data_IF_174271283868
#
_entry.id   IF_174271283868
#
_cell.length_a   1.000
_cell.length_b   1.000
_cell.length_c   1.000
_cell.angle_alpha   90.00
_cell.angle_beta   90.00
_cell.angle_gamma   90.00
#
_symmetry.space_group_name_H-M   'P 1'
#
loop_
_entity.id
_entity.type
_entity.pdbx_description
1 polymer ?
#
# COMPACT_ATOMS: atom_id res chain seq x y z
N UNK A 1 32.12 -26.64 2.22
CA UNK A 1 30.66 -26.38 2.55
C UNK A 1 30.01 -26.22 0.94
N UNK A 2 29.09 -27.39 0.73
CA UNK A 2 28.76 -27.43 -0.41
C UNK A 2 28.01 -26.60 -1.27
N UNK A 3 28.50 -26.35 -2.48
CA UNK A 3 28.13 -25.85 -3.37
C UNK A 3 26.78 -27.37 -4.41
N UNK A 4 25.53 -26.36 -3.93
CA UNK A 4 24.40 -27.74 -3.95
C UNK A 4 24.09 -26.82 -5.71
N UNK A 5 25.26 -27.76 -6.70
CA UNK A 5 24.47 -27.39 -8.14
C UNK A 5 23.07 -28.30 -8.05
N UNK A 6 22.44 -27.80 -8.24
CA UNK A 6 21.07 -27.98 -8.36
C UNK A 6 21.29 -27.69 -10.66
N UNK A 7 20.56 -29.10 -11.47
CA UNK A 7 20.71 -29.40 -12.96
C UNK A 7 20.12 -27.89 -13.32
N UNK A 8 21.43 -27.14 -14.37
CA UNK A 8 20.61 -26.58 -15.54
C UNK A 8 19.45 -26.11 -15.57
N UNK A 9 18.41 -25.34 -13.68
CA UNK A 9 17.57 -24.69 -14.01
C UNK A 9 17.67 -23.56 -13.07
N UNK A 10 17.46 -22.39 -13.31
CA UNK A 10 17.96 -21.14 -12.45
C UNK A 10 17.05 -21.09 -12.30
N UNK A 11 17.30 -20.86 -10.79
CA UNK A 11 15.48 -20.34 -9.93
C UNK A 11 15.04 -19.30 -10.09
N UNK A 12 13.42 -18.98 -10.20
CA UNK A 12 12.44 -18.29 -10.77
C UNK A 12 13.07 -17.09 -10.01
N UNK A 13 13.82 -15.63 -10.41
CA UNK A 13 14.20 -14.80 -9.50
C UNK A 13 12.31 -13.50 -9.06
N UNK A 14 12.18 -13.59 -8.12
CA UNK A 14 11.42 -12.97 -7.46
C UNK A 14 11.82 -11.60 -6.96
N UNK A 15 11.15 -10.25 -7.55
CA UNK A 15 11.69 -9.38 -6.74
C UNK A 15 9.98 -8.83 -6.03
N UNK A 16 10.51 -8.61 -4.33
CA UNK A 16 9.65 -8.54 -3.55
C UNK A 16 9.84 -6.64 -3.25
N UNK A 17 8.88 -5.99 -3.60
CA UNK A 17 8.42 -4.36 -3.09
C UNK A 17 7.89 -4.32 -2.10
N UNK A 18 7.66 -4.48 -0.46
CA UNK A 18 7.61 -4.44 0.65
C UNK A 18 6.75 -3.56 1.08
N UNK A 19 5.42 -3.47 2.13
CA UNK A 19 4.77 -2.60 2.31
C UNK A 19 5.45 -1.35 3.39
N UNK A 20 6.57 -1.84 3.90
CA UNK A 20 7.43 -0.98 4.76
C UNK A 20 8.59 -1.75 5.21
N UNK A 21 9.85 -0.79 6.41
CA UNK A 21 10.75 -1.84 6.88
C UNK A 21 10.64 -2.36 8.30
N UNK A 22 9.53 -2.61 8.72
CA UNK A 22 8.64 -3.66 9.34
C UNK A 22 9.30 -4.57 9.94
N UNK A 23 9.39 -5.66 10.53
CA UNK A 23 9.86 -7.42 10.32
C UNK A 23 9.17 -8.04 9.38
N UNK A 24 7.69 -7.65 9.95
CA UNK A 24 7.03 -8.97 8.89
C UNK A 24 6.27 -8.46 7.83
N UNK A 25 7.36 -6.95 7.51
CA UNK A 25 7.07 -7.14 5.59
C UNK A 25 8.54 -6.97 5.39
N UNK A 26 9.47 -7.10 6.18
CA UNK A 26 10.57 -7.08 4.99
C UNK A 26 11.62 -8.58 5.77
N UNK A 27 11.96 -7.89 7.39
CA UNK A 27 12.81 -9.31 7.96
C UNK A 27 12.08 -10.93 7.69
N UNK A 28 10.97 -11.20 7.74
CA UNK A 28 9.98 -12.31 7.89
C UNK A 28 10.15 -12.80 6.11
N UNK A 29 9.23 -12.19 5.44
CA UNK A 29 9.72 -12.51 3.73
C UNK A 29 11.31 -12.84 3.39
N UNK A 30 12.35 -12.35 4.01
CA UNK A 30 13.34 -12.29 3.70
C UNK A 30 13.88 -13.77 4.25
N UNK A 31 13.75 -13.83 5.40
CA UNK A 31 14.01 -14.88 5.98
C UNK A 31 13.30 -16.10 6.11
N UNK A 32 12.16 -16.38 5.08
CA UNK A 32 11.19 -17.15 4.78
C UNK A 32 12.07 -17.84 3.34
N UNK A 33 12.20 -16.72 2.66
CA UNK A 33 13.26 -16.83 1.05
C UNK A 33 14.59 -17.61 1.51
N UNK A 34 15.16 -16.95 2.39
CA UNK A 34 16.47 -17.81 2.70
C UNK A 34 16.14 -19.39 3.42
N UNK A 35 15.34 -19.21 4.17
CA UNK A 35 15.08 -21.22 4.36
C UNK A 35 14.31 -21.82 3.53
N UNK A 36 13.81 -21.32 2.18
CA UNK A 36 12.84 -21.88 1.34
C UNK A 36 13.95 -22.38 0.12
N UNK A 37 15.13 -21.49 0.13
CA UNK A 37 16.10 -21.16 -0.99
C UNK A 37 15.30 -20.73 -2.10
N UNK A 38 14.29 -19.86 -2.34
CA UNK A 38 13.73 -18.93 -2.92
C UNK A 38 14.76 -18.15 -3.03
N UNK A 39 14.69 -17.38 -4.62
CA UNK A 39 15.38 -16.70 -4.90
C UNK A 39 14.52 -15.15 -5.19
N UNK A 40 14.63 -14.67 -3.85
CA UNK A 40 13.72 -13.46 -3.22
C UNK A 40 14.88 -12.11 -3.37
N UNK A 41 14.62 -10.81 -4.30
CA UNK A 41 15.70 -9.87 -4.01
C UNK A 41 14.67 -8.79 -3.31
N UNK A 42 14.81 -7.95 -2.95
CA UNK A 42 14.07 -6.62 -1.89
C UNK A 42 15.36 -5.71 -1.63
N UNK A 43 14.44 -4.38 -1.63
CA UNK A 43 14.97 -3.38 -2.08
C UNK A 43 16.56 -3.06 -0.88
N UNK A 44 17.39 -2.18 -0.42
CA UNK A 44 17.86 -2.40 0.87
C UNK A 44 16.45 -1.61 1.89
N UNK A 45 17.23 -1.29 3.05
CA UNK A 45 16.40 -0.56 4.15
C UNK A 45 16.61 0.61 3.80
N UNK A 46 17.32 1.16 3.44
CA UNK A 46 17.82 2.45 3.22
C UNK A 46 17.03 2.98 2.21
N UNK A 47 16.40 2.24 0.82
CA UNK A 47 15.42 2.89 -0.01
C UNK A 47 14.31 2.63 0.63
N UNK A 48 13.89 1.90 1.17
CA UNK A 48 12.54 1.92 1.93
C UNK A 48 12.04 2.81 3.16
N UNK A 49 13.04 4.19 3.48
CA UNK A 49 13.11 4.74 5.02
C UNK A 49 12.97 4.13 5.90
N UNK A 50 14.28 3.94 6.75
CA UNK A 50 14.50 3.21 8.15
C UNK A 50 13.35 3.47 9.26
N UNK A 51 12.84 5.09 8.82
CA UNK A 51 11.95 5.68 9.58
C UNK A 51 10.70 5.28 8.47
N UNK A 52 9.84 4.26 8.77
CA UNK A 52 8.32 3.79 8.18
C UNK A 52 7.46 4.80 8.50
N UNK A 53 7.62 5.69 9.37
CA UNK A 53 6.53 6.67 9.47
C UNK A 53 6.75 7.97 8.37
N UNK A 54 7.93 7.85 7.29
CA UNK A 54 8.01 8.72 6.51
C UNK A 54 7.88 8.10 5.62
N UNK A 55 7.98 8.78 4.11
CA UNK A 55 7.41 8.49 2.66
C UNK A 55 9.26 8.04 2.45
N UNK A 56 8.95 6.85 1.42
CA UNK A 56 10.70 7.10 0.76
C UNK A 56 10.51 7.44 -0.62
N UNK A 57 11.65 7.60 -0.99
CA UNK A 57 12.48 8.15 -1.78
C UNK A 57 11.61 7.51 -3.71
N UNK A 58 10.84 7.86 -4.34
CA UNK A 58 10.22 7.55 -5.12
C UNK A 58 10.88 7.19 -6.62
N UNK A 59 11.81 8.17 -6.99
CA UNK A 59 12.43 8.06 -7.89
C UNK A 59 13.73 6.75 -7.51
N UNK A 60 14.27 7.03 -6.25
CA UNK A 60 15.58 6.08 -5.95
C UNK A 60 14.62 4.55 -6.18
N UNK A 61 13.69 4.17 -5.33
CA UNK A 61 12.72 2.85 -5.66
C UNK A 61 12.27 2.37 -7.05
N UNK A 62 11.95 3.40 -7.72
CA UNK A 62 11.41 3.13 -8.87
C UNK A 62 12.71 2.53 -10.19
N UNK A 63 13.59 3.25 -9.76
CA UNK A 63 15.10 3.01 -10.51
C UNK A 63 15.24 1.49 -9.73
N UNK A 64 15.12 1.48 -8.60
CA UNK A 64 15.88 -0.01 -8.74
C UNK A 64 14.61 -1.01 -8.69
N UNK A 65 13.02 -1.25 -8.49
CA UNK A 65 12.20 -2.19 -8.92
C UNK A 65 12.19 -2.51 -10.40
N UNK A 66 12.16 -0.81 -11.38
CA UNK A 66 12.61 -1.25 -13.19
C UNK A 66 14.13 -1.92 -13.28
N UNK A 67 14.84 -1.87 -12.62
CA UNK A 67 15.87 -2.85 -12.78
C UNK A 67 16.12 -4.34 -12.40
N UNK A 68 15.42 -4.10 -11.40
CA UNK A 68 15.35 -5.44 -11.06
C UNK A 68 14.44 -6.65 -11.44
N UNK A 69 13.36 -5.97 -12.19
CA UNK A 69 12.21 -6.42 -12.73
C UNK A 69 12.63 -7.10 -14.32
N UNK A 70 13.69 -6.40 -14.81
CA UNK A 70 13.97 -6.69 -16.58
C UNK A 70 14.31 -8.36 -17.00
N UNK A 71 14.89 -8.99 -15.40
CA UNK A 71 15.21 -10.56 -15.59
C UNK A 71 14.24 -11.19 -14.35
N UNK A 72 13.57 -10.66 -13.93
CA UNK A 72 12.33 -11.33 -12.90
C UNK A 72 11.08 -11.82 -13.63
N UNK A 73 11.20 -12.74 -12.98
CA UNK A 73 10.23 -13.79 -12.93
C UNK A 73 9.03 -13.25 -12.58
N UNK A 74 8.90 -13.24 -11.34
CA UNK A 74 7.86 -12.56 -10.58
C UNK A 74 8.25 -11.48 -10.22
N UNK A 75 6.78 -10.29 -10.00
CA UNK A 75 7.55 -9.44 -9.15
C UNK A 75 6.15 -8.91 -8.08
N UNK A 76 6.28 -8.98 -6.67
CA UNK A 76 5.10 -9.27 -5.54
C UNK A 76 5.50 -7.49 -5.17
N UNK A 77 4.50 -6.41 -5.50
CA UNK A 77 4.61 -5.38 -5.14
C UNK A 77 3.32 -4.63 -4.13
N UNK A 78 3.76 -4.00 -3.14
CA UNK A 78 3.12 -3.34 -2.21
C UNK A 78 2.87 -2.06 -3.41
N UNK A 79 1.42 -1.81 -3.16
CA UNK A 79 0.34 0.13 -3.96
C UNK A 79 0.90 0.84 -2.96
N UNK A 80 0.44 0.61 -2.01
CA UNK A 80 1.39 2.04 -0.63
C UNK A 80 2.57 2.49 -0.85
N UNK A 81 3.47 1.54 -0.81
CA UNK A 81 5.08 1.43 -1.29
C UNK A 81 5.32 2.38 -2.31
N UNK A 82 4.69 1.91 -3.99
CA UNK A 82 4.85 2.14 -4.86
C UNK A 82 4.40 3.11 -4.83
N UNK A 83 2.85 4.08 -4.65
CA UNK A 83 2.15 5.18 -5.03
C UNK A 83 2.37 6.41 -3.66
N UNK A 84 2.60 6.20 -2.52
CA UNK A 84 2.90 7.13 -1.31
C UNK A 84 4.33 6.94 -0.44
N UNK A 85 5.36 5.82 -1.09
CA UNK A 85 6.48 5.40 -0.16
C UNK A 85 6.24 4.99 1.31
N UNK A 86 4.93 4.29 1.24
CA UNK A 86 4.67 3.56 2.22
C UNK A 86 3.48 3.35 2.91
N UNK A 87 3.27 2.71 4.66
CA UNK A 87 1.28 2.59 4.56
C UNK A 87 1.19 3.63 5.65
N UNK A 88 2.52 4.56 6.25
CA UNK A 88 2.02 5.81 7.20
C UNK A 88 1.73 6.82 6.24
N UNK A 89 3.05 6.96 5.27
CA UNK A 89 2.54 8.21 4.43
C UNK A 89 1.56 7.81 3.07
N UNK A 90 0.62 6.65 3.23
CA UNK A 90 -0.82 6.87 2.58
C UNK A 90 -1.75 7.16 3.22
N UNK A 91 -1.44 7.51 4.69
CA UNK A 91 -2.46 8.47 5.35
C UNK A 91 -2.16 9.57 6.18
N UNK A 92 -1.03 9.93 5.06
CA UNK A 92 -1.14 11.38 5.36
C UNK A 92 -0.73 12.66 3.89
N UNK A 93 -1.64 13.93 3.96
CA UNK A 93 -1.81 14.24 2.75
C UNK A 93 0.14 15.07 2.20
N UNK A 94 0.61 14.23 2.21
CA UNK A 94 1.85 14.31 1.25
C UNK A 94 1.74 14.15 -0.02
N UNK A 95 1.37 13.25 -0.35
CA UNK A 95 1.21 13.41 -1.87
C UNK A 95 -0.69 12.96 -2.89
N UNK A 96 -0.55 14.08 -3.89
CA UNK A 96 -1.78 14.04 -4.60
C UNK A 96 -2.68 12.87 -5.37
N UNK A 97 -3.69 12.96 -5.26
CA UNK A 97 -3.87 11.69 -6.00
C UNK A 97 -3.37 11.81 -7.27
N UNK A 98 -3.32 13.01 -8.21
CA UNK A 98 -2.75 12.78 -9.73
C UNK A 98 -1.63 12.15 -9.42
N UNK A 99 -0.64 12.37 -8.66
CA UNK A 99 0.87 11.96 -8.50
C UNK A 99 0.51 10.32 -8.00
N UNK A 100 0.07 10.25 -7.14
CA UNK A 100 -0.67 8.42 -6.79
C UNK A 100 -0.68 7.68 -8.15
N UNK A 101 -1.52 8.17 -8.52
CA UNK A 101 -1.87 7.64 -9.71
C UNK A 101 -0.88 7.52 -11.02
N UNK A 102 -0.12 8.72 -11.17
CA UNK A 102 0.41 8.41 -11.89
C UNK A 102 1.48 7.36 -12.05
N UNK A 103 2.40 6.89 -10.32
CA UNK A 103 2.76 5.89 -9.71
C UNK A 103 2.56 4.26 -10.02
N UNK A 104 0.92 4.44 -10.15
CA UNK A 104 0.38 3.47 -10.15
C UNK A 104 0.75 2.72 -11.19
N UNK A 105 0.26 3.75 -12.46
CA UNK A 105 0.47 3.81 -13.82
C UNK A 105 1.82 2.86 -14.75
N UNK A 106 2.85 3.67 -13.84
CA UNK A 106 3.93 2.89 -14.12
C UNK A 106 4.13 1.67 -13.94
N UNK A 107 3.48 0.77 -13.43
CA UNK A 107 3.31 -0.79 -13.08
C UNK A 107 3.60 -1.19 -14.91
N UNK A 108 3.00 -0.61 -15.72
CA UNK A 108 2.83 -0.70 -17.30
C UNK A 108 4.01 -0.61 -17.85
N UNK A 109 4.86 -0.25 -17.56
CA UNK A 109 6.19 0.10 -17.86
C UNK A 109 7.34 -1.11 -17.51
N UNK A 110 7.11 -1.56 -16.34
CA UNK A 110 7.37 -2.92 -15.66
C UNK A 110 7.35 -4.32 -17.02
N UNK A 111 6.13 -4.44 -17.40
CA UNK A 111 4.95 -5.46 -18.04
C UNK A 111 5.87 -4.82 -19.70
N UNK A 112 5.72 -4.22 -20.06
CA UNK A 112 6.41 -3.85 -21.48
C UNK A 112 7.98 -4.07 -21.31
N UNK A 113 8.40 -3.77 -20.04
CA UNK A 113 9.87 -3.99 -20.49
C UNK A 113 10.67 -5.03 -20.52
N UNK A 114 9.68 -6.13 -19.71
CA UNK A 114 9.78 -7.36 -19.34
C UNK A 114 8.10 -8.00 -19.68
N UNK A 115 8.23 -8.33 -21.03
CA UNK A 115 6.05 -9.19 -20.88
C UNK A 115 6.12 -10.58 -20.40
N UNK A 116 7.44 -10.95 -19.77
CA UNK A 116 6.79 -12.57 -19.02
C UNK A 116 6.81 -12.15 -17.69
N UNK A 117 7.25 -11.17 -17.42
CA UNK A 117 6.82 -10.70 -15.96
C UNK A 117 5.48 -10.74 -15.38
N UNK A 118 5.88 -12.01 -14.76
CA UNK A 118 4.11 -11.95 -13.52
C UNK A 118 4.28 -11.06 -12.80
N UNK A 119 3.41 -9.96 -11.87
CA UNK A 119 3.29 -8.82 -11.30
C UNK A 119 1.68 -9.07 -10.24
N UNK A 120 2.10 -9.27 -9.15
CA UNK A 120 1.13 -9.78 -7.84
C UNK A 120 1.16 -8.64 -7.30
N UNK A 121 -0.02 -7.92 -6.99
CA UNK A 121 -0.37 -6.20 -6.03
C UNK A 121 -1.09 -6.33 -5.16
N UNK A 122 -0.59 -5.47 -4.14
CA UNK A 122 -1.29 -5.59 -2.64
C UNK A 122 -1.28 -4.16 -2.68
N UNK A 123 -2.91 -3.77 -1.92
CA UNK A 123 -2.90 -2.72 -1.13
C UNK A 123 -4.10 -2.58 0.12
N UNK A 124 -3.68 -1.53 1.00
CA UNK A 124 -4.09 -1.37 1.70
C UNK A 124 -5.77 -0.77 2.19
N UNK A 125 -6.75 -1.08 2.49
CA UNK A 125 -7.67 -0.37 2.62
C UNK A 125 -7.71 0.32 4.26
N UNK A 126 -8.29 1.65 3.81
CA UNK A 126 -7.76 2.22 4.83
C UNK A 126 -8.33 2.63 5.69
N UNK A 127 -7.79 2.59 7.39
CA UNK A 127 -9.02 2.42 8.66
C UNK A 127 -10.05 3.36 8.54
N UNK A 128 -11.44 2.92 9.66
CA UNK A 128 -12.01 3.63 9.75
C UNK A 128 -11.98 4.80 11.09
N UNK A 129 -10.51 4.20 11.62
CA UNK A 129 -10.01 5.52 12.47
C UNK A 129 -8.49 5.80 11.89
N UNK A 130 -8.90 7.30 11.80
CA UNK A 130 -7.17 7.85 11.58
C UNK A 130 -6.04 7.87 12.98
N UNK A 131 -5.07 7.50 12.48
CA UNK A 131 -3.22 7.32 13.10
C UNK A 131 -3.73 8.32 14.47
N UNK A 132 -3.32 7.63 15.72
CA UNK A 132 -3.53 8.75 16.54
C UNK A 132 -2.06 9.13 17.02
N UNK A 133 -1.41 10.06 16.52
CA UNK A 133 0.27 10.65 16.67
C UNK A 133 0.36 11.23 18.23
N UNK A 134 -0.76 11.91 18.54
CA UNK A 134 -0.91 12.67 19.82
C UNK A 134 -1.66 12.17 20.58
N UNK A 135 -2.46 11.71 21.90
CA UNK A 135 -3.04 11.51 22.85
C UNK A 135 -4.13 12.38 23.00
N UNK A 136 -4.02 13.54 22.31
CA UNK A 136 -4.89 14.52 22.94
C UNK A 136 -5.91 14.33 21.54
N UNK A 137 -5.45 14.24 20.63
CA UNK A 137 -6.42 13.51 19.29
C UNK A 137 -7.29 12.42 19.21
N UNK A 138 -7.03 11.27 20.44
CA UNK A 138 -7.59 10.21 20.39
C UNK A 138 -9.16 10.36 20.70
N UNK A 139 -9.81 11.20 21.27
CA UNK A 139 -11.33 11.33 21.30
C UNK A 139 -11.68 11.47 19.72
N UNK A 140 -10.88 12.27 18.95
CA UNK A 140 -11.63 13.02 17.62
C UNK A 140 -11.37 11.85 17.10
N UNK A 141 -9.85 11.00 16.45
CA UNK A 141 -9.97 9.54 16.09
C UNK A 141 -11.10 8.72 16.02
N UNK A 142 -11.68 8.01 17.25
CA UNK A 142 -12.51 7.52 17.83
C UNK A 142 -14.25 8.55 17.66
N UNK A 143 -14.43 9.50 17.34
CA UNK A 143 -15.75 9.81 16.28
C UNK A 143 -15.56 9.90 15.52
N UNK A 144 -14.05 9.87 14.18
CA UNK A 144 -13.90 9.78 12.32
C UNK A 144 -14.79 8.17 12.63
N UNK A 145 -13.86 7.46 13.40
CA UNK A 145 -14.23 5.75 13.23
C UNK A 145 -15.60 5.65 13.04
N UNK A 146 -16.17 6.02 14.72
CA UNK A 146 -17.88 5.95 15.06
C UNK A 146 -18.44 6.57 13.35
N UNK A 147 -18.14 7.55 13.25
CA UNK A 147 -18.98 8.13 12.04
C UNK A 147 -18.66 7.26 10.64
N UNK A 148 -17.80 6.62 10.29
CA UNK A 148 -17.73 6.14 9.21
C UNK A 148 -18.03 4.55 9.05
N UNK A 149 -18.36 3.78 10.60
CA UNK A 149 -19.30 3.02 11.06
C UNK A 149 -20.71 2.99 10.30
N UNK A 150 -21.16 4.32 11.49
CA UNK A 150 -22.65 4.80 11.05
C UNK A 150 -23.08 4.89 9.26
N UNK A 151 -22.25 5.94 8.44
CA UNK A 151 -21.87 6.02 7.65
C UNK A 151 -22.32 5.02 6.40
N UNK A 152 -21.24 3.67 7.30
CA UNK A 152 -21.61 2.69 5.90
C UNK A 152 -22.59 1.48 6.18
N UNK A 153 -23.20 1.46 7.33
CA UNK A 153 -24.35 0.64 7.93
C UNK A 153 -25.42 1.14 7.32
N UNK A 154 -25.51 2.94 6.81
CA UNK A 154 -26.97 3.07 6.48
C UNK A 154 -28.20 2.33 5.35
N UNK A 155 -28.54 0.96 5.52
CA UNK A 155 -29.06 0.85 4.44
C UNK A 155 -30.51 0.03 5.07
N UNK A 156 -31.82 0.33 4.81
CA UNK A 156 -32.82 -0.05 5.39
C UNK A 156 -33.77 0.90 6.16
N UNK A 157 -34.44 -0.06 7.44
CA UNK A 157 -35.10 0.80 8.40
C UNK A 157 -34.72 0.76 9.54
N UNK A 158 -33.07 0.25 9.65
CA UNK A 158 -32.31 1.00 10.96
C UNK A 158 -31.75 2.65 10.32
N UNK A 159 -31.82 2.58 9.29
CA UNK A 159 -31.58 4.22 8.84
C UNK A 159 -32.13 5.31 9.47
N UNK A 160 -32.74 5.86 10.54
CA UNK A 160 -33.48 7.11 11.11
C UNK A 160 -32.75 6.92 12.17
N UNK A 161 -32.78 5.93 12.93
CA UNK A 161 -31.84 5.93 13.88
C UNK A 161 -30.60 6.29 14.46
N UNK A 162 -29.82 5.73 13.14
CA UNK A 162 -28.24 5.98 12.65
C UNK A 162 -28.18 7.17 11.76
N UNK A 163 -28.87 7.55 11.43
CA UNK A 163 -28.54 9.10 11.11
C UNK A 163 -28.84 9.83 12.13
N UNK A 164 -29.73 9.67 13.01
CA UNK A 164 -29.75 10.47 13.70
C UNK A 164 -28.11 10.63 14.64
N UNK A 165 -27.92 9.60 15.25
CA UNK A 165 -26.64 9.43 15.59
C UNK A 165 -25.57 9.95 15.17
N UNK A 166 -25.55 9.60 13.45
CA UNK A 166 -24.39 9.83 13.10
C UNK A 166 -24.43 11.71 12.95
N UNK A 167 -25.86 12.02 12.91
CA UNK A 167 -25.39 13.44 12.80
C UNK A 167 -24.71 14.35 14.05
N UNK A 168 -25.19 13.79 15.31
CA UNK A 168 -24.80 13.66 16.75
C UNK A 168 -22.89 13.70 16.42
N UNK A 169 -22.73 12.34 16.30
CA UNK A 169 -21.26 12.33 15.96
C UNK A 169 -20.97 13.20 15.40
N UNK A 170 -21.11 13.64 13.94
CA UNK A 170 -20.59 14.89 13.32
C UNK A 170 -20.40 15.79 13.72
N UNK A 171 -21.45 16.30 14.32
CA UNK A 171 -20.98 17.69 15.04
C UNK A 171 -20.64 17.63 16.27
N UNK A 172 -19.67 16.69 16.44
CA UNK A 172 -18.87 16.49 17.55
C UNK A 172 -17.11 16.25 17.03
N UNK A 173 -16.97 16.33 15.78
CA UNK A 173 -15.83 16.18 14.90
C UNK A 173 -15.41 17.31 14.48
N UNK A 174 -14.20 17.83 14.58
CA UNK A 174 -13.66 19.28 14.13
C UNK A 174 -14.10 19.45 12.23
N UNK A 175 -14.61 20.23 11.91
CA UNK A 175 -14.84 19.44 10.41
C UNK A 175 -13.63 19.67 9.37
N UNK A 176 -12.63 20.27 9.37
CA UNK A 176 -11.47 20.22 9.33
C UNK A 176 -10.69 18.73 9.40
N UNK A 177 -10.90 17.90 10.60
CA UNK A 177 -10.54 16.51 10.69
C UNK A 177 -11.51 15.51 10.02
N UNK A 178 -12.76 15.66 9.44
CA UNK A 178 -13.34 14.98 9.38
C UNK A 178 -13.37 14.86 7.76
N UNK A 179 -12.74 16.44 6.96
CA UNK A 179 -12.87 16.64 5.32
C UNK A 179 -11.40 16.04 4.99
N UNK A 180 -10.19 16.06 6.00
CA UNK A 180 -9.32 15.39 5.91
C UNK A 180 -9.36 14.10 5.70
N UNK A 181 -9.90 13.44 6.16
CA UNK A 181 -9.69 12.04 6.63
C UNK A 181 -11.31 11.55 5.38
N UNK A 182 -12.48 11.76 4.99
CA UNK A 182 -12.77 11.84 3.68
C UNK A 182 -11.48 12.05 2.76
N UNK A 183 -11.63 13.10 2.20
CA UNK A 183 -10.28 13.45 1.30
C UNK A 183 -9.39 12.38 0.92
N UNK A 184 -8.63 12.05 1.94
CA UNK A 184 -7.11 11.07 2.41
C UNK A 184 -8.28 9.42 1.54
N UNK A 185 -9.30 9.44 2.15
CA UNK A 185 -9.81 8.22 2.11
C UNK A 185 -10.21 8.35 0.49
N UNK A 186 -10.80 8.86 0.49
CA UNK A 186 -10.82 9.12 -1.43
C UNK A 186 -9.76 9.13 -2.27
N UNK A 187 -8.71 9.35 -1.86
CA UNK A 187 -7.33 9.43 -2.59
C UNK A 187 -7.45 7.87 -2.58
N UNK A 188 -6.86 7.50 -1.33
CA UNK A 188 -6.64 6.37 -1.57
C UNK A 188 -7.70 5.20 -2.09
N UNK A 189 -8.86 5.35 -2.08
CA UNK A 189 -9.78 4.42 -3.21
C UNK A 189 -9.95 4.64 -4.28
N UNK A 190 -9.15 5.57 -4.90
CA UNK A 190 -8.46 6.05 -6.30
C UNK A 190 -7.34 4.70 -6.83
N UNK A 191 -6.45 4.75 -5.64
CA UNK A 191 -5.88 4.25 -5.95
C UNK A 191 -5.77 2.75 -5.96
N UNK A 192 -6.53 2.22 -4.75
CA UNK A 192 -7.31 0.89 -4.97
C UNK A 192 -7.65 0.40 -6.06
N UNK A 193 -8.56 1.60 -6.60
CA UNK A 193 -9.51 1.33 -8.01
C UNK A 193 -8.59 0.97 -9.08
N UNK A 194 -7.39 2.06 -9.33
CA UNK A 194 -6.33 1.85 -10.23
C UNK A 194 -5.76 0.22 -10.20
N UNK A 195 -5.41 0.33 -9.12
CA UNK A 195 -4.60 -1.13 -8.75
C UNK A 195 -5.58 -2.32 -9.33
N UNK A 196 -7.44 -2.24 -9.06
CA UNK A 196 -8.45 -3.19 -9.69
C UNK A 196 -8.29 -3.29 -11.21
N UNK A 197 -8.07 -2.27 -11.94
CA UNK A 197 -8.10 -1.62 -13.02
C UNK A 197 -6.71 -1.84 -13.59
N UNK A 198 -5.88 -2.05 -13.33
CA UNK A 198 -4.61 -2.83 -14.01
C UNK A 198 -4.97 -3.93 -13.85
N UNK A 199 -5.57 -4.87 -13.18
CA UNK A 199 -5.76 -6.41 -13.05
C UNK A 199 -6.30 -6.27 -14.59
N UNK A 200 -7.52 -5.90 -14.74
CA UNK A 200 -8.62 -5.53 -15.73
C UNK A 200 -8.16 -5.52 -17.30
N UNK A 201 -6.66 -4.77 -17.06
CA UNK A 201 -5.75 -4.29 -18.29
C UNK A 201 -4.66 -4.97 -18.04
N UNK A 202 -4.29 -6.20 -17.61
CA UNK A 202 -3.28 -7.75 -18.07
C UNK A 202 -1.89 -6.64 -17.27
N UNK A 203 -2.42 -5.55 -16.30
CA UNK A 203 -0.77 -5.17 -15.91
C UNK A 203 -0.25 -6.11 -14.83
N UNK A 204 -1.37 -6.18 -13.79
CA UNK A 204 -1.01 -7.23 -12.51
C UNK A 204 -1.91 -8.50 -13.08
N UNK A 205 -1.74 -9.42 -12.54
CA UNK A 205 -2.12 -10.44 -13.03
C UNK A 205 -2.79 -11.46 -11.90
#
# INVERSE_FOLDING_TARGET
>A
MEERVFLGMTLPKIVLLPLDVRPCCYEFPRKLAMMSGANVVLPSADLLNPDFMDQSDHDELWNWLRCECLDASYAVISIDMLAFGGLAASRRPLISAGEALARVSDLGILKRANPKLTVMASSAIMPLQPVVYDPSTARQAALVARYFQLAGHASGEAREVENSELMDVAAQIAPAVLEDCVELRGRNHLVNRAAVEAVAGGVVD
#
